data_IF_804638875760
#
_entry.id   IF_804638875760
#
_cell.length_a   1.000
_cell.length_b   1.000
_cell.length_c   1.000
_cell.angle_alpha   90.00
_cell.angle_beta   90.00
_cell.angle_gamma   90.00
#
_symmetry.space_group_name_H-M   'P 1'
#
loop_
_entity.id
_entity.type
_entity.pdbx_description
1 polymer ?
#
# COMPACT_ATOMS: atom_id res chain seq x y z
N UNK A 1 -39.90 -6.65 -1.80
CA UNK A 1 -38.76 -5.45 -1.19
C UNK A 1 -37.67 -5.52 -1.58
N UNK A 2 -36.84 -6.10 -2.16
CA UNK A 2 -35.68 -6.16 -2.81
C UNK A 2 -35.73 -5.26 -4.58
N UNK A 3 -36.82 -6.21 -5.01
CA UNK A 3 -37.42 -4.98 -6.39
C UNK A 3 -37.86 -3.95 -6.53
N UNK A 4 -37.99 -3.88 -5.41
CA UNK A 4 -38.68 -1.80 -5.01
C UNK A 4 -37.53 -1.11 -4.91
N UNK A 5 -36.21 -1.75 -4.24
CA UNK A 5 -34.81 -0.89 -3.95
C UNK A 5 -35.21 -0.11 -2.74
N UNK A 6 -35.88 -0.26 -1.90
CA UNK A 6 -36.53 0.28 -0.77
C UNK A 6 -35.12 0.11 -0.10
N UNK A 7 -34.81 1.63 1.02
CA UNK A 7 -33.50 2.04 1.39
C UNK A 7 -33.53 1.28 2.69
N UNK A 8 -34.12 0.24 3.27
CA UNK A 8 -34.21 -0.64 4.37
C UNK A 8 -33.46 -1.31 3.80
N UNK A 9 -33.50 -2.22 2.41
CA UNK A 9 -32.81 -3.23 2.05
C UNK A 9 -30.84 -3.09 1.80
N UNK A 10 -30.84 -1.43 1.60
CA UNK A 10 -28.97 -1.44 1.59
C UNK A 10 -28.72 -1.24 3.28
N UNK A 11 -29.30 -0.78 4.07
CA UNK A 11 -28.89 -0.87 5.53
C UNK A 11 -28.62 -2.40 6.12
N UNK A 12 -29.86 -3.23 5.52
CA UNK A 12 -29.78 -5.29 5.75
C UNK A 12 -28.26 -5.47 5.29
N UNK A 13 -28.18 -5.01 3.86
CA UNK A 13 -27.12 -5.65 2.98
C UNK A 13 -25.97 -5.26 3.52
N UNK A 14 -25.50 -4.26 4.17
CA UNK A 14 -24.70 -4.08 4.92
C UNK A 14 -24.16 -4.65 5.88
N UNK A 15 -25.23 -4.87 6.46
CA UNK A 15 -24.93 -5.97 7.97
C UNK A 15 -24.62 -7.55 7.34
N UNK A 16 -25.69 -7.77 6.10
CA UNK A 16 -25.29 -9.40 6.04
C UNK A 16 -23.47 -9.30 5.03
N UNK A 17 -23.09 -8.42 4.49
CA UNK A 17 -21.63 -8.55 3.80
C UNK A 17 -20.32 -8.21 4.83
N UNK A 18 -20.52 -7.81 6.07
CA UNK A 18 -20.01 -7.39 7.06
C UNK A 18 -18.48 -7.99 7.21
N UNK A 19 -19.32 -9.67 7.37
CA UNK A 19 -17.95 -10.34 7.63
C UNK A 19 -18.20 -11.54 6.67
N UNK A 20 -18.53 -11.27 5.39
CA UNK A 20 -18.45 -12.32 4.60
C UNK A 20 -17.45 -12.13 3.48
N UNK A 21 -16.50 -12.62 3.27
CA UNK A 21 -15.42 -12.86 2.30
C UNK A 21 -16.35 -12.98 0.76
N UNK A 22 -15.97 -12.29 -0.31
CA UNK A 22 -16.13 -12.33 -1.66
C UNK A 22 -14.83 -12.91 -2.16
N UNK A 23 -14.61 -13.97 -3.25
CA UNK A 23 -13.78 -14.43 -4.03
C UNK A 23 -13.76 -13.40 -5.26
N UNK A 24 -12.79 -13.39 -5.43
CA UNK A 24 -12.26 -12.51 -6.99
C UNK A 24 -11.27 -13.24 -8.13
N UNK A 25 -11.90 -13.48 -9.40
CA UNK A 25 -10.95 -14.18 -10.12
C UNK A 25 -10.84 -13.29 -11.27
N UNK A 26 -9.63 -13.68 -12.00
CA UNK A 26 -8.99 -13.02 -13.25
C UNK A 26 -8.49 -14.23 -14.22
N UNK A 27 -9.47 -13.93 -15.28
CA UNK A 27 -9.15 -15.50 -16.52
C UNK A 27 -7.74 -14.74 -17.47
N UNK A 28 -6.99 -15.45 -17.86
CA UNK A 28 -6.74 -17.09 -17.37
C UNK A 28 -6.11 -17.04 -16.06
N UNK A 29 -6.43 -17.95 -15.25
CA UNK A 29 -5.94 -18.28 -13.73
C UNK A 29 -4.80 -18.98 -14.15
N UNK A 30 -3.45 -18.82 -13.57
CA UNK A 30 -1.89 -19.47 -14.18
C UNK A 30 -1.26 -19.68 -12.69
N UNK A 31 -2.13 -18.96 -11.55
CA UNK A 31 -1.24 -19.62 -10.28
C UNK A 31 -2.66 -19.71 -9.36
N UNK A 32 -2.33 -19.56 -7.88
CA UNK A 32 -3.11 -19.69 -6.79
C UNK A 32 -3.67 -18.45 -6.41
N UNK A 33 -2.75 -17.10 -6.94
CA UNK A 33 -2.45 -15.89 -6.44
C UNK A 33 -3.67 -15.36 -7.55
N UNK A 34 -4.17 -16.20 -8.20
CA UNK A 34 -4.77 -15.17 -9.52
C UNK A 34 -6.40 -15.38 -8.91
N UNK A 35 -6.51 -15.92 -7.68
CA UNK A 35 -7.59 -16.12 -6.51
C UNK A 35 -7.23 -15.52 -5.65
N UNK A 36 -8.32 -14.59 -5.09
CA UNK A 36 -8.11 -14.14 -3.71
C UNK A 36 -9.37 -13.83 -2.86
N UNK A 37 -9.60 -13.34 -1.94
CA UNK A 37 -10.71 -13.29 -1.07
C UNK A 37 -10.44 -11.67 -0.27
N UNK A 38 -11.16 -11.04 -0.43
CA UNK A 38 -12.08 -9.64 -0.17
C UNK A 38 -12.75 -9.57 0.61
N UNK A 39 -12.76 -8.77 1.55
CA UNK A 39 -14.41 -8.24 2.23
C UNK A 39 -15.00 -6.91 1.47
N UNK A 40 -16.38 -7.41 0.76
CA UNK A 40 -16.75 -6.42 -0.06
C UNK A 40 -16.72 -5.12 0.47
N UNK A 41 -16.65 -4.14 0.02
CA UNK A 41 -17.48 -2.99 0.41
C UNK A 41 -18.46 -2.03 -0.74
N UNK A 42 -19.84 -1.94 -0.45
CA UNK A 42 -20.27 -0.96 -0.59
C UNK A 42 -20.05 -0.29 -1.63
N UNK A 43 -20.46 0.28 -3.17
CA UNK A 43 -19.60 1.53 -3.67
C UNK A 43 -20.84 1.80 -4.44
N UNK A 44 -21.45 3.05 -4.93
CA UNK A 44 -22.04 3.22 -6.23
C UNK A 44 -21.10 2.74 -7.47
N UNK A 45 -21.80 2.59 -8.61
CA UNK A 45 -21.60 2.37 -10.17
C UNK A 45 -21.57 0.81 -9.92
N UNK A 46 -21.33 0.33 -11.42
CA UNK A 46 -21.14 -1.04 -11.97
C UNK A 46 -19.47 -1.49 -12.62
N UNK A 47 -18.48 -0.90 -11.62
CA UNK A 47 -17.45 -1.34 -11.93
C UNK A 47 -16.74 -1.70 -10.44
N UNK A 48 -15.76 -2.97 -10.68
CA UNK A 48 -15.26 -3.55 -9.31
C UNK A 48 -14.19 -2.84 -9.51
N UNK A 49 -14.15 -2.37 -8.28
CA UNK A 49 -12.72 -1.39 -7.20
C UNK A 49 -11.97 -2.65 -6.72
N UNK A 50 -10.75 -2.63 -7.05
CA UNK A 50 -9.60 -3.63 -6.32
C UNK A 50 -8.27 -2.64 -6.25
N UNK A 51 -7.52 -3.34 -4.98
CA UNK A 51 -6.52 -2.65 -4.17
C UNK A 51 -5.26 -2.36 -5.36
N UNK A 52 -4.49 -1.80 -5.93
CA UNK A 52 -3.44 -1.29 -6.64
C UNK A 52 -2.71 -2.43 -6.47
N UNK A 53 -2.08 -2.53 -5.27
CA UNK A 53 -1.16 -3.95 -4.90
C UNK A 53 -1.40 -5.08 -4.95
N UNK A 54 -2.62 -5.72 -5.35
CA UNK A 54 -2.93 -7.04 -5.61
C UNK A 54 -2.95 -7.28 -7.20
N UNK A 55 -3.07 -6.21 -7.96
CA UNK A 55 -3.25 -6.20 -9.44
C UNK A 55 -2.05 -6.95 -10.23
N UNK A 56 -0.67 -6.70 -9.85
CA UNK A 56 0.45 -7.39 -9.62
C UNK A 56 0.29 -8.80 -9.37
N UNK A 57 -0.46 -9.66 -8.62
CA UNK A 57 -0.80 -11.23 -8.51
C UNK A 57 -2.15 -11.49 -9.75
N UNK A 58 -3.20 -10.82 -9.49
CA UNK A 58 -3.84 -10.67 -11.06
C UNK A 58 -3.37 -10.89 -12.12
N UNK A 59 -2.15 -10.18 -12.49
CA UNK A 59 -1.67 -9.76 -13.82
C UNK A 59 -2.81 -8.60 -14.62
N UNK A 60 -3.19 -7.62 -13.91
CA UNK A 60 -4.44 -7.26 -14.14
C UNK A 60 -3.97 -5.72 -14.37
N UNK A 61 -4.12 -4.81 -15.28
CA UNK A 61 -4.57 -3.25 -15.58
C UNK A 61 -5.74 -3.06 -15.83
N UNK A 62 -6.01 -1.56 -15.88
CA UNK A 62 -7.02 -0.77 -16.12
C UNK A 62 -7.57 -0.52 -17.67
N UNK A 63 -7.63 -1.01 -18.00
CA UNK A 63 -7.91 -1.37 -19.88
C UNK A 63 -9.17 -1.36 -20.32
N UNK A 64 -9.57 -2.40 -19.26
CA UNK A 64 -11.07 -2.57 -19.77
C UNK A 64 -11.27 -4.26 -19.50
N UNK A 65 -10.19 -4.67 -18.79
CA UNK A 65 -10.41 -5.92 -17.93
C UNK A 65 -11.27 -6.41 -16.95
N UNK A 66 -11.67 -7.54 -16.82
CA UNK A 66 -12.82 -8.31 -16.43
C UNK A 66 -12.44 -8.93 -15.07
N UNK A 67 -13.57 -9.42 -14.09
CA UNK A 67 -12.88 -10.12 -13.20
C UNK A 67 -14.49 -11.16 -12.43
N UNK A 68 -14.00 -12.34 -12.35
CA UNK A 68 -15.32 -12.48 -11.65
C UNK A 68 -15.82 -13.11 -10.28
N UNK A 69 -16.72 -12.52 -9.94
CA UNK A 69 -17.41 -12.41 -8.10
C UNK A 69 -17.81 -13.83 -8.05
N UNK A 70 -17.36 -14.86 -6.68
CA UNK A 70 -18.06 -15.78 -6.09
C UNK A 70 -17.88 -15.81 -5.05
N UNK A 71 -18.86 -15.83 -4.00
CA UNK A 71 -19.77 -15.60 -3.05
C UNK A 71 -19.57 -17.11 -2.25
N UNK A 72 -18.81 -17.06 -1.39
CA UNK A 72 -18.58 -19.03 -0.46
C UNK A 72 -19.90 -18.69 0.15
N UNK A 73 -20.28 -19.79 -0.05
CA UNK A 73 -21.84 -20.03 0.68
C UNK A 73 -22.19 -20.96 1.95
N UNK A 74 -21.21 -22.01 2.03
CA UNK A 74 -20.85 -23.04 2.98
C UNK A 74 -20.29 -22.33 4.22
N UNK A 75 -20.49 -22.30 5.94
CA UNK A 75 -19.74 -21.80 7.20
C UNK A 75 -18.02 -22.10 6.46
N UNK A 76 -17.33 -23.16 6.25
CA UNK A 76 -16.40 -23.77 6.15
C UNK A 76 -15.87 -22.98 4.99
N UNK A 77 -16.64 -22.74 3.44
CA UNK A 77 -16.03 -22.01 2.83
C UNK A 77 -15.72 -20.42 2.74
N UNK A 78 -16.40 -19.71 3.60
CA UNK A 78 -16.51 -18.90 4.47
C UNK A 78 -14.88 -18.62 5.15
N UNK A 79 -15.07 -19.83 5.77
CA UNK A 79 -13.52 -19.44 7.02
C UNK A 79 -12.68 -19.77 6.09
N UNK A 80 -12.87 -20.54 5.27
CA UNK A 80 -11.48 -20.99 4.39
C UNK A 80 -10.80 -20.02 3.54
N UNK A 81 -12.26 -18.98 2.91
CA UNK A 81 -11.70 -17.52 2.25
C UNK A 81 -11.23 -16.48 3.27
N UNK A 82 -11.72 -16.77 4.65
CA UNK A 82 -11.09 -16.02 5.22
C UNK A 82 -9.63 -16.00 6.23
N UNK A 83 -9.38 -17.26 6.29
CA UNK A 83 -7.80 -17.62 6.71
C UNK A 83 -7.04 -18.12 6.13
N UNK A 84 -6.94 -18.18 4.28
CA UNK A 84 -6.51 -18.51 3.50
C UNK A 84 -6.13 -17.85 2.79
N UNK A 85 -7.51 -17.64 2.14
CA UNK A 85 -8.04 -16.88 0.32
C UNK A 85 -7.86 -15.68 0.82
N UNK A 86 -7.72 -15.18 1.66
CA UNK A 86 -8.16 -13.64 2.41
C UNK A 86 -6.55 -13.04 1.02
N UNK A 87 -6.65 -11.96 0.85
CA UNK A 87 -5.43 -11.16 0.31
C UNK A 87 -4.50 -10.38 1.26
N UNK A 88 -4.51 -10.23 2.24
CA UNK A 88 -3.49 -9.86 3.41
C UNK A 88 -2.33 -11.07 3.78
N UNK A 89 -3.02 -12.21 3.59
CA UNK A 89 -2.28 -13.59 3.82
C UNK A 89 -1.22 -13.92 2.55
N UNK A 90 -1.34 -13.42 1.90
CA UNK A 90 -0.89 -13.89 0.39
C UNK A 90 -0.17 -12.79 0.03
N UNK A 91 0.45 -11.96 0.63
CA UNK A 91 1.41 -10.80 0.61
C UNK A 91 2.53 -11.27 -0.03
N UNK A 92 3.00 -12.61 0.07
CA UNK A 92 4.36 -13.31 -0.85
C UNK A 92 4.04 -14.34 -1.64
N UNK A 93 4.75 -14.09 -2.63
CA UNK A 93 4.96 -15.33 -3.76
C UNK A 93 5.52 -16.63 -2.91
N UNK A 94 4.27 -17.50 -3.61
CA UNK A 94 4.86 -19.13 -3.19
C UNK A 94 5.91 -19.60 -3.71
N UNK A 95 6.10 -19.46 -4.82
CA UNK A 95 7.31 -19.44 -5.62
C UNK A 95 8.97 -19.56 -5.53
N UNK A 96 9.22 -18.22 -4.76
CA UNK A 96 10.06 -17.63 -4.60
C UNK A 96 10.06 -16.46 -2.97
N UNK A 97 9.66 -16.71 -2.28
CA UNK A 97 9.39 -16.07 -1.10
C UNK A 97 9.62 -14.35 -1.23
N UNK A 98 9.26 -13.73 -2.45
CA UNK A 98 9.67 -12.11 -2.87
C UNK A 98 8.42 -11.89 -2.59
N UNK A 99 8.11 -10.42 -2.21
CA UNK A 99 7.04 -9.82 -1.79
C UNK A 99 6.24 -9.56 -3.25
N UNK A 100 5.33 -10.00 -3.19
CA UNK A 100 4.45 -9.65 -4.68
C UNK A 100 3.62 -8.90 -4.49
N UNK A 101 2.85 -8.50 -3.55
CA UNK A 101 2.11 -6.32 -3.17
C UNK A 101 3.39 -5.87 -3.14
N UNK A 102 4.40 -5.60 -4.24
CA UNK A 102 5.04 -4.59 -4.25
C UNK A 102 4.22 -3.30 -4.79
N UNK A 103 4.94 -1.75 -4.36
CA UNK A 103 4.10 -0.88 -5.06
C UNK A 103 4.97 -0.89 -6.75
N UNK A 104 4.09 -0.18 -7.44
CA UNK A 104 4.53 -0.18 -9.23
C UNK A 104 4.45 1.17 -9.45
N UNK A 105 4.81 0.94 -10.31
CA UNK A 105 4.59 2.65 -11.41
C UNK A 105 4.62 4.09 -10.13
N UNK A 106 3.75 4.44 -10.03
CA UNK A 106 3.37 6.25 -9.81
C UNK A 106 3.47 6.15 -8.30
N UNK A 107 3.73 4.81 -7.31
CA UNK A 107 4.07 4.43 -5.97
C UNK A 107 5.24 4.89 -5.46
N UNK A 108 6.12 4.18 -6.98
CA UNK A 108 7.96 3.90 -6.77
C UNK A 108 8.29 5.35 -7.24
N UNK A 109 7.31 6.10 -7.99
CA UNK A 109 8.32 7.42 -8.46
C UNK A 109 7.69 8.34 -7.49
N UNK A 110 6.77 8.11 -6.69
CA UNK A 110 6.74 9.43 -5.54
C UNK A 110 7.45 9.03 -4.36
N UNK A 111 8.00 7.63 -3.91
CA UNK A 111 8.72 7.61 -3.04
C UNK A 111 10.59 7.80 -3.68
N UNK A 112 10.65 7.68 -4.79
CA UNK A 112 11.34 7.77 -5.22
C UNK A 112 11.91 9.14 -5.61
N UNK A 113 10.79 10.49 -5.95
CA UNK A 113 10.78 11.38 -6.01
C UNK A 113 11.32 12.14 -4.17
N UNK A 114 10.61 11.68 -3.49
CA UNK A 114 10.65 12.05 -2.25
C UNK A 114 11.84 11.86 -1.46
N UNK A 115 12.53 10.52 -1.91
CA UNK A 115 14.17 10.27 -1.01
C UNK A 115 14.76 11.22 -1.85
N UNK A 116 14.99 11.71 -3.02
CA UNK A 116 15.92 12.51 -4.26
C UNK A 116 16.40 13.42 -3.32
N UNK A 117 17.63 13.35 -3.19
CA UNK A 117 18.62 14.32 -3.12
C UNK A 117 18.84 15.07 -4.63
N UNK A 118 18.77 17.11 -4.15
CA UNK A 118 19.26 17.76 -4.68
C UNK A 118 20.18 18.63 -4.67
N UNK A 119 21.46 18.20 -5.50
CA UNK A 119 22.60 18.92 -5.17
C UNK A 119 23.33 19.99 -5.18
N UNK A 120 22.35 20.90 -5.49
CA UNK A 120 22.53 22.41 -6.21
C UNK A 120 21.22 22.99 -4.79
N UNK A 121 20.72 22.44 -3.79
CA UNK A 121 20.33 23.03 -2.62
C UNK A 121 20.88 23.31 -1.39
N UNK A 122 22.64 23.32 -1.70
CA UNK A 122 23.27 23.34 -0.82
C UNK A 122 23.54 24.04 0.63
N UNK A 123 22.63 25.55 0.44
CA UNK A 123 22.76 26.33 0.98
C UNK A 123 21.61 26.24 2.57
N UNK A 124 21.00 25.14 2.83
CA UNK A 124 20.30 24.55 3.76
C UNK A 124 21.13 23.75 4.87
N UNK A 125 22.33 23.78 5.50
CA UNK A 125 23.15 23.02 6.04
C UNK A 125 22.50 23.50 7.88
N UNK A 126 20.72 23.01 7.73
CA UNK A 126 19.94 23.22 9.25
C UNK A 126 20.35 22.14 9.92
N UNK A 127 20.39 22.16 11.12
CA UNK A 127 20.49 21.09 12.12
C UNK A 127 18.87 20.79 12.90
N UNK A 128 18.57 19.83 12.40
CA UNK A 128 17.62 19.57 13.42
C UNK A 128 17.41 18.42 14.41
N UNK A 129 17.13 18.70 15.56
CA UNK A 129 17.04 18.24 16.67
C UNK A 129 15.65 16.95 16.66
N UNK A 130 14.90 16.55 16.35
CA UNK A 130 14.34 15.64 16.02
C UNK A 130 13.93 15.70 14.41
N UNK A 131 13.00 14.37 13.74
CA UNK A 131 11.93 14.35 13.02
C UNK A 131 10.86 14.85 12.62
N UNK A 132 10.94 15.07 13.95
CA UNK A 132 9.16 16.14 13.64
C UNK A 132 9.21 17.90 14.18
N UNK A 133 10.59 17.79 14.59
CA UNK A 133 11.12 19.55 13.54
C UNK A 133 11.51 19.75 12.20
N UNK A 134 11.81 18.51 11.15
CA UNK A 134 12.32 18.56 10.24
C UNK A 134 10.81 18.84 9.35
N UNK A 135 9.48 18.06 10.22
CA UNK A 135 8.23 18.02 9.32
C UNK A 135 7.64 18.96 9.60
N UNK A 136 7.83 20.12 10.71
CA UNK A 136 7.89 21.73 11.17
C UNK A 136 7.95 22.10 9.57
N UNK A 137 9.27 22.49 9.92
CA UNK A 137 9.79 23.46 8.87
C UNK A 137 9.84 22.99 7.71
N UNK A 138 10.00 21.50 7.48
CA UNK A 138 8.69 21.67 5.50
C UNK A 138 7.11 21.77 5.72
N UNK A 139 6.58 22.06 6.21
CA UNK A 139 4.97 22.35 6.37
C UNK A 139 5.46 24.15 6.51
N UNK A 140 5.97 24.69 7.33
CA UNK A 140 6.30 26.39 7.00
C UNK A 140 6.93 26.62 5.93
N UNK A 141 7.55 25.49 5.11
CA UNK A 141 8.20 26.06 3.54
C UNK A 141 9.77 26.53 3.78
N UNK A 142 10.15 26.60 5.19
CA UNK A 142 11.39 27.25 5.51
C UNK A 142 12.54 25.82 4.96
N UNK A 143 12.08 24.62 4.67
CA UNK A 143 13.22 24.03 3.99
C UNK A 143 12.57 22.92 2.67
N UNK A 144 12.78 22.80 1.70
CA UNK A 144 12.54 22.37 0.25
C UNK A 144 12.74 20.57 0.90
N UNK A 145 12.35 20.02 -0.03
CA UNK A 145 11.49 18.36 0.39
C UNK A 145 13.67 17.83 -0.55
N UNK A 146 13.96 18.58 -1.11
CA UNK A 146 15.14 17.73 -1.51
C UNK A 146 16.48 17.81 -0.96
N UNK A 147 15.80 19.18 0.22
CA UNK A 147 17.32 19.64 0.47
C UNK A 147 18.44 18.56 1.80
N UNK A 148 19.51 18.76 1.56
CA UNK A 148 20.61 18.17 2.14
C UNK A 148 20.25 18.47 3.93
N UNK A 149 19.85 17.75 4.46
CA UNK A 149 20.16 18.40 5.95
C UNK A 149 20.71 17.66 7.13
N UNK A 150 21.00 18.10 8.53
CA UNK A 150 21.23 17.53 9.26
C UNK A 150 20.49 17.05 10.77
N UNK A 151 20.29 15.87 11.13
CA UNK A 151 18.71 15.84 12.16
C UNK A 151 19.54 14.74 12.99
N UNK A 152 19.53 15.01 14.27
CA UNK A 152 19.30 14.14 15.65
C UNK A 152 18.61 13.14 15.49
N UNK A 153 19.04 11.60 15.24
CA UNK A 153 17.96 10.50 15.71
C UNK A 153 18.90 9.53 16.52
N UNK A 154 18.92 9.19 17.13
CA UNK A 154 18.84 7.77 18.61
C UNK A 154 20.13 8.81 18.80
N UNK A 155 20.67 10.13 19.20
CA UNK A 155 21.94 10.77 19.80
C UNK A 155 22.48 10.61 18.61
N UNK A 156 22.53 10.37 17.58
CA UNK A 156 23.68 10.41 16.90
C UNK A 156 22.77 11.70 15.77
N UNK A 157 24.01 12.24 14.94
CA UNK A 157 23.70 13.12 13.69
C UNK A 157 23.80 12.36 12.61
N UNK A 158 23.01 12.56 11.85
CA UNK A 158 23.22 11.54 11.06
C UNK A 158 22.40 12.92 9.65
N UNK A 159 23.34 12.72 8.47
CA UNK A 159 23.21 13.53 7.43
C UNK A 159 22.35 13.28 6.25
N UNK A 160 20.98 13.93 5.70
CA UNK A 160 19.91 12.82 5.47
C UNK A 160 19.19 14.20 4.64
N UNK A 161 18.16 13.81 3.75
CA UNK A 161 16.96 14.82 3.35
C UNK A 161 15.71 14.78 3.88
N UNK A 162 15.12 16.72 3.98
CA UNK A 162 14.27 16.15 4.33
C UNK A 162 12.86 15.46 3.70
N UNK A 163 12.69 14.37 2.62
CA UNK A 163 12.06 13.92 1.97
C UNK A 163 12.29 12.24 2.80
N UNK A 164 13.66 12.24 2.54
CA UNK A 164 14.29 10.79 3.52
C UNK A 164 13.29 10.79 4.92
N UNK A 165 13.74 11.88 5.85
CA UNK A 165 12.98 12.45 7.09
C UNK A 165 11.42 11.58 7.06
N UNK A 166 10.99 12.22 6.30
CA UNK A 166 9.32 12.34 6.22
C UNK A 166 8.68 11.12 5.40
N UNK A 167 9.49 10.00 4.41
CA UNK A 167 9.22 9.03 4.46
C UNK A 167 9.83 7.80 5.56
N UNK A 168 10.40 7.81 6.44
CA UNK A 168 10.60 7.11 7.84
C UNK A 168 9.94 7.35 8.81
N UNK A 169 9.30 8.80 8.94
CA UNK A 169 7.74 8.87 9.80
C UNK A 169 6.70 8.13 9.55
N UNK A 170 6.99 7.57 7.97
CA UNK A 170 6.02 6.45 7.49
C UNK A 170 6.02 4.81 7.85
N UNK A 171 7.34 4.46 8.88
CA UNK A 171 7.95 3.68 8.97
C UNK A 171 7.43 3.13 10.08
N UNK A 172 7.26 2.06 10.43
CA UNK A 172 7.16 1.21 11.89
C UNK A 172 8.09 1.12 12.61
N UNK A 173 7.39 1.45 13.69
CA UNK A 173 8.17 1.65 14.92
C UNK A 173 9.44 0.69 14.64
N UNK A 174 10.50 1.19 15.36
CA UNK A 174 11.78 -0.39 15.35
C UNK A 174 12.15 -0.35 13.98
N UNK A 175 11.95 -0.49 12.84
CA UNK A 175 13.13 -0.11 11.56
C UNK A 175 13.87 0.66 11.48
N UNK A 176 14.68 0.05 10.96
CA UNK A 176 16.20 0.93 10.64
C UNK A 176 16.04 2.39 9.99
N UNK A 177 16.56 3.30 10.31
CA UNK A 177 16.55 4.36 9.65
C UNK A 177 16.71 4.60 7.91
N UNK A 178 16.37 4.32 7.00
CA UNK A 178 16.82 4.15 5.92
C UNK A 178 16.73 5.73 5.18
N UNK A 179 18.03 6.03 5.09
CA UNK A 179 18.87 6.84 4.27
C UNK A 179 19.34 6.87 2.56
N UNK A 180 18.65 6.22 2.28
CA UNK A 180 18.62 5.73 0.63
C UNK A 180 17.81 6.44 -0.83
N UNK A 181 18.14 6.31 -1.82
CA UNK A 181 17.24 6.66 -2.57
C UNK A 181 16.62 5.08 -2.90
N UNK A 182 14.80 5.47 -2.90
CA UNK A 182 14.12 4.78 -2.78
C UNK A 182 13.68 4.66 -4.14
N UNK A 183 14.39 3.24 -4.78
CA UNK A 183 13.94 3.00 -6.34
C UNK A 183 12.97 1.59 -5.97
N UNK A 184 12.50 1.03 -7.48
CA UNK A 184 11.50 -0.12 -6.93
C UNK A 184 12.21 -1.05 -6.31
N UNK A 185 13.77 -1.80 -6.63
CA UNK A 185 14.36 -2.57 -5.75
C UNK A 185 14.30 -2.43 -4.03
N UNK A 186 14.94 -1.65 -3.96
CA UNK A 186 15.05 -0.84 -2.65
C UNK A 186 13.91 -1.01 -2.00
N UNK A 187 12.65 -0.52 -2.61
CA UNK A 187 11.57 -0.58 -1.83
C UNK A 187 10.46 -1.92 -1.49
N UNK A 188 11.34 -3.12 -2.64
CA UNK A 188 10.85 -3.92 -2.43
C UNK A 188 11.99 -4.78 -1.07
N UNK A 189 12.93 -4.47 -0.90
CA UNK A 189 13.87 -5.08 0.43
C UNK A 189 13.03 -4.14 1.50
N UNK A 190 13.16 -3.21 1.70
CA UNK A 190 12.56 -2.44 3.26
C UNK A 190 11.36 -3.43 3.53
N UNK A 191 10.43 -3.61 2.27
CA UNK A 191 9.46 -4.85 2.40
C UNK A 191 9.57 -5.68 3.25
N UNK A 192 10.45 -6.47 2.74
CA UNK A 192 11.26 -8.28 3.32
C UNK A 192 11.91 -7.67 4.88
N UNK A 193 12.28 -6.54 4.78
CA UNK A 193 13.24 -6.23 6.17
C UNK A 193 11.92 -6.42 7.42
#
# INVERSE_FOLDING_TARGET
>A
MVEKARLEVWDILDEVIKDRPVLLNRAPTLHRLGIQAFQPTLIEGKAIKIHPLVCTAFNADFDGDQMAVHVPLSIEAQMEARLIILSTNNIFSPANGKPLATPSQDIVLGCYYLTKEKAKLKTHEKVFASSEEVAIAYQDKEVPLHARIKVKLGGEIVQTTTGRVLFNQLLPEGMPFVNELINKTRLSEVISD
#
